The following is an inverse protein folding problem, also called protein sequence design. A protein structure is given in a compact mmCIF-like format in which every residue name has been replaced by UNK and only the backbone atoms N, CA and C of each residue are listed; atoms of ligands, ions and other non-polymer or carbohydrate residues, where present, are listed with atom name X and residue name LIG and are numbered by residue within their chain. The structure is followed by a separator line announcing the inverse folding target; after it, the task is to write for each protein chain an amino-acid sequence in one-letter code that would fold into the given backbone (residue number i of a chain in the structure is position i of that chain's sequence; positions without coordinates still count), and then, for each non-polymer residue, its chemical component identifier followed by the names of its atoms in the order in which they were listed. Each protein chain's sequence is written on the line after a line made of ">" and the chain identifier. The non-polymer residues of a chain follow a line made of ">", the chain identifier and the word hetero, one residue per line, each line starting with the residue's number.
data_IF_398709678552
#
_entry.id   IF_398709678552
#
_cell.length_a   1.000
_cell.length_b   1.000
_cell.length_c   1.000
_cell.angle_alpha   90.00
_cell.angle_beta   90.00
_cell.angle_gamma   90.00
#
_symmetry.space_group_name_H-M   'P 1'
#
loop_
_entity.id
_entity.type
_entity.pdbx_description
1 polymer ?
#
# COMPACT_ATOMS: atom_id res chain seq x y z
N UNK A 1 -4.48 90.57 101.80
CA UNK A 1 -4.48 90.71 100.24
C UNK A 1 -3.24 90.58 99.69
N UNK A 2 -2.75 90.05 98.57
CA UNK A 2 -2.96 88.88 98.39
C UNK A 2 -1.76 87.80 97.15
N UNK A 3 -1.36 87.03 97.69
CA UNK A 3 -0.58 86.14 97.98
C UNK A 3 -0.67 85.88 96.15
N UNK A 4 0.42 86.04 95.13
CA UNK A 4 0.05 85.65 93.44
C UNK A 4 1.76 84.86 93.12
N UNK A 5 1.59 83.59 93.44
CA UNK A 5 2.46 82.55 92.82
C UNK A 5 1.85 82.50 91.56
N UNK A 6 2.23 82.59 90.30
CA UNK A 6 2.46 81.46 89.07
C UNK A 6 3.39 82.32 88.10
N UNK A 7 4.17 81.64 87.25
CA UNK A 7 4.63 80.32 87.25
C UNK A 7 6.09 80.59 86.08
N UNK A 8 7.27 79.89 86.72
CA UNK A 8 8.11 79.54 85.83
C UNK A 8 7.94 78.87 84.91
N UNK A 9 7.98 79.71 83.34
CA UNK A 9 8.23 78.88 82.19
C UNK A 9 9.19 78.08 81.77
N UNK A 10 8.56 77.06 81.95
CA UNK A 10 9.05 75.76 82.05
C UNK A 10 8.50 75.04 80.85
N UNK A 11 9.94 74.57 79.93
CA UNK A 11 9.70 73.50 78.91
C UNK A 11 8.82 73.59 77.48
N UNK A 12 9.94 74.37 76.31
CA UNK A 12 9.80 74.05 75.11
C UNK A 12 11.23 72.94 74.77
N UNK A 13 12.14 72.54 75.50
CA UNK A 13 12.98 71.78 75.39
C UNK A 13 12.32 69.97 75.33
N UNK A 14 11.32 69.62 76.33
CA UNK A 14 11.11 68.42 75.97
C UNK A 14 9.88 68.39 74.95
N UNK A 15 9.14 69.10 74.15
CA UNK A 15 8.47 68.91 73.05
C UNK A 15 8.86 68.56 71.79
N UNK A 16 10.04 68.89 71.51
CA UNK A 16 11.14 68.71 70.32
C UNK A 16 11.81 67.32 70.67
N UNK A 17 12.48 67.26 71.70
CA UNK A 17 12.93 66.33 72.26
C UNK A 17 12.15 64.63 71.76
N UNK A 18 10.84 65.02 72.24
CA UNK A 18 9.51 63.72 72.48
C UNK A 18 9.40 63.34 70.74
N UNK A 19 9.26 64.83 69.67
CA UNK A 19 9.06 64.37 68.48
C UNK A 19 9.92 63.59 67.50
N UNK A 20 11.47 64.38 68.17
CA UNK A 20 12.18 63.72 67.15
C UNK A 20 12.71 62.09 67.73
N UNK A 21 11.86 61.60 68.61
CA UNK A 21 12.36 60.14 69.63
C UNK A 21 11.16 59.27 68.54
N UNK A 22 9.96 59.77 68.09
CA UNK A 22 8.76 59.76 67.40
C UNK A 22 9.10 59.63 65.95
N UNK A 23 9.63 60.61 65.66
CA UNK A 23 10.63 60.11 63.89
C UNK A 23 11.40 59.14 64.09
N UNK A 24 12.41 58.71 65.08
CA UNK A 24 12.94 57.95 64.68
C UNK A 24 12.73 56.61 65.20
N UNK A 25 11.34 56.05 65.80
CA UNK A 25 10.77 55.14 65.94
C UNK A 25 9.81 54.73 64.85
N UNK A 26 9.39 55.82 63.93
CA UNK A 26 8.99 55.24 62.77
C UNK A 26 9.96 54.87 61.95
N UNK A 27 10.88 55.87 61.89
CA UNK A 27 11.61 55.45 60.82
C UNK A 27 12.44 54.69 60.75
N UNK A 28 12.69 53.55 62.00
CA UNK A 28 12.95 52.36 62.33
C UNK A 28 11.78 51.02 62.14
N UNK A 29 10.83 51.79 61.88
CA UNK A 29 8.89 50.58 61.94
C UNK A 29 9.29 50.63 60.29
N UNK A 30 9.56 51.89 59.75
CA UNK A 30 9.37 51.88 57.95
C UNK A 30 11.29 51.26 57.14
N UNK A 31 11.91 51.08 58.71
CA UNK A 31 12.95 50.51 58.16
C UNK A 31 12.97 48.85 57.51
N UNK A 32 12.52 48.44 58.95
CA UNK A 32 12.24 47.18 59.37
C UNK A 32 11.07 46.51 58.51
N UNK A 33 10.22 47.35 58.48
CA UNK A 33 8.60 46.96 57.08
C UNK A 33 9.87 46.69 56.00
N UNK A 34 10.29 48.06 55.76
CA UNK A 34 11.17 47.63 54.12
C UNK A 34 11.51 46.62 54.00
N UNK A 35 12.34 46.24 54.94
CA UNK A 35 13.40 44.86 55.08
C UNK A 35 12.31 43.92 55.04
N UNK A 36 11.40 43.34 55.71
CA UNK A 36 10.47 42.46 55.29
C UNK A 36 9.53 42.18 54.29
N UNK A 37 9.62 43.38 53.12
CA UNK A 37 8.75 43.52 52.33
C UNK A 37 9.93 42.68 50.95
N UNK A 38 11.23 43.37 51.49
CA UNK A 38 12.23 43.14 50.50
C UNK A 38 12.29 41.56 50.71
N UNK A 39 12.58 41.07 51.93
CA UNK A 39 12.32 39.47 51.51
C UNK A 39 11.14 38.70 51.05
N UNK A 40 10.07 39.06 51.65
CA UNK A 40 8.91 38.75 50.63
C UNK A 40 8.83 38.66 49.01
N UNK A 41 9.61 39.45 48.33
CA UNK A 41 9.63 39.48 47.18
C UNK A 41 10.66 38.81 47.09
N UNK A 42 11.96 38.75 47.91
CA UNK A 42 12.61 37.58 46.91
C UNK A 42 12.08 36.44 47.73
N UNK A 43 11.45 36.06 48.22
CA UNK A 43 11.02 34.56 48.55
C UNK A 43 9.83 34.67 46.92
N UNK A 44 8.79 35.38 46.78
CA UNK A 44 7.96 35.63 45.91
C UNK A 44 8.57 35.01 44.08
N UNK A 45 9.94 36.00 44.17
CA UNK A 45 10.46 35.87 42.61
C UNK A 45 10.99 34.23 42.65
N UNK A 46 11.65 33.72 43.91
CA UNK A 46 12.32 32.41 44.27
C UNK A 46 10.57 31.58 43.49
N UNK A 47 9.76 31.38 44.07
CA UNK A 47 8.54 30.58 43.92
C UNK A 47 8.18 31.33 41.73
N UNK A 48 8.33 32.53 41.80
CA UNK A 48 7.68 32.43 40.63
C UNK A 48 8.61 31.66 39.24
N UNK A 49 10.34 31.74 39.83
CA UNK A 49 11.23 30.89 38.92
C UNK A 49 10.75 29.57 38.70
N UNK A 50 10.92 29.08 40.16
CA UNK A 50 10.47 27.59 40.17
C UNK A 50 8.88 26.97 39.70
N UNK A 51 8.15 27.91 39.82
CA UNK A 51 6.68 27.55 38.79
C UNK A 51 7.09 27.73 37.34
N UNK A 52 7.81 28.92 37.02
CA UNK A 52 8.34 28.85 35.49
C UNK A 52 8.95 28.08 35.22
N UNK A 53 9.73 27.16 35.72
CA UNK A 53 10.08 25.86 35.49
C UNK A 53 9.60 24.59 35.50
N UNK A 54 8.46 24.62 35.91
CA UNK A 54 7.64 23.41 36.22
C UNK A 54 6.44 23.78 34.87
N UNK A 55 6.02 24.37 34.51
CA UNK A 55 5.19 24.91 33.51
C UNK A 55 6.00 24.80 32.55
N UNK A 56 7.56 25.43 32.08
CA UNK A 56 8.15 24.96 31.36
C UNK A 56 8.51 23.02 30.46
N UNK A 57 8.27 22.23 32.10
CA UNK A 57 8.66 20.98 32.28
C UNK A 57 7.61 20.09 31.57
N UNK A 58 6.33 20.70 32.48
CA UNK A 58 5.23 20.37 32.17
C UNK A 58 4.69 20.68 30.38
N UNK A 59 4.76 21.65 30.42
CA UNK A 59 4.42 22.11 28.71
C UNK A 59 5.26 21.12 27.69
N UNK A 60 6.62 21.21 27.60
CA UNK A 60 7.17 20.23 26.75
C UNK A 60 6.71 18.76 27.07
N UNK A 61 6.74 18.35 28.09
CA UNK A 61 5.92 16.87 28.44
C UNK A 61 4.88 16.63 27.61
N UNK A 62 4.10 17.81 27.51
CA UNK A 62 2.83 17.15 26.90
C UNK A 62 2.99 17.44 25.67
N UNK A 63 3.93 18.71 24.76
CA UNK A 63 4.02 18.66 23.41
C UNK A 63 4.58 17.00 23.04
N UNK A 64 6.10 16.77 23.94
CA UNK A 64 6.43 15.65 22.91
C UNK A 64 5.41 14.55 23.15
N UNK A 65 4.53 14.32 24.42
CA UNK A 65 3.24 13.49 24.53
C UNK A 65 2.14 13.66 23.40
N UNK A 66 1.88 14.96 22.69
CA UNK A 66 0.90 15.12 21.67
C UNK A 66 1.57 14.32 20.48
N UNK A 67 2.87 14.86 20.21
CA UNK A 67 3.54 14.49 18.81
C UNK A 67 4.01 12.96 18.66
N UNK A 68 4.05 12.50 19.79
CA UNK A 68 4.00 10.74 19.86
C UNK A 68 2.85 10.31 19.20
N UNK A 69 1.44 10.93 19.51
CA UNK A 69 0.25 10.74 19.51
C UNK A 69 -0.09 11.27 18.34
N UNK A 70 0.32 12.14 17.54
CA UNK A 70 0.22 12.56 16.08
C UNK A 70 1.03 11.87 14.73
N UNK A 71 2.10 11.02 15.65
CA UNK A 71 2.71 10.34 14.70
C UNK A 71 2.05 8.55 14.58
N UNK A 72 1.92 8.23 15.52
CA UNK A 72 0.91 6.77 15.44
C UNK A 72 -0.20 7.18 15.25
N UNK A 73 -1.42 8.15 14.94
CA UNK A 73 -2.23 8.82 14.28
C UNK A 73 -2.41 8.49 12.61
N UNK A 74 -0.72 8.99 12.17
CA UNK A 74 -0.10 8.81 11.01
C UNK A 74 0.06 7.96 10.74
N UNK A 75 0.46 7.27 11.17
CA UNK A 75 0.99 5.95 10.81
C UNK A 75 0.07 4.72 10.58
N UNK A 76 -1.46 4.80 11.70
CA UNK A 76 -2.59 4.30 11.67
C UNK A 76 -3.20 4.70 10.40
N UNK A 77 -2.98 6.01 9.65
CA UNK A 77 -3.90 6.64 8.98
C UNK A 77 -3.50 5.87 7.47
N UNK A 78 -1.79 6.06 7.49
CA UNK A 78 -1.14 5.35 5.95
C UNK A 78 -1.20 4.54 5.78
N UNK A 79 -1.00 2.98 6.89
CA UNK A 79 -1.49 2.05 6.80
C UNK A 79 -3.24 1.86 6.33
N UNK A 80 -4.14 2.47 7.01
CA UNK A 80 -5.67 2.22 6.49
C UNK A 80 -5.49 2.38 5.06
N UNK A 81 -5.01 4.06 4.50
CA UNK A 81 -4.86 4.67 3.29
C UNK A 81 -4.25 3.04 2.62
N UNK A 82 -3.06 2.48 2.45
CA UNK A 82 -2.52 1.36 1.84
C UNK A 82 -3.33 0.54 1.89
N UNK A 83 -3.79 -0.15 2.81
CA UNK A 83 -4.77 -1.84 3.02
C UNK A 83 -6.06 -1.37 2.09
N UNK A 84 -6.76 0.00 2.12
CA UNK A 84 -7.95 0.59 1.22
C UNK A 84 -7.52 0.73 0.05
N UNK A 85 -6.22 1.30 -0.49
CA UNK A 85 -5.56 1.31 -1.61
C UNK A 85 -5.80 -0.34 -2.28
N UNK A 86 -4.71 -1.59 -1.96
CA UNK A 86 -4.59 -2.48 -1.83
C UNK A 86 -5.79 -3.35 -2.27
N UNK A 87 -6.92 -3.16 -1.31
CA UNK A 87 -8.41 -3.85 -1.41
C UNK A 87 -9.10 -3.38 -2.74
N UNK A 88 -9.04 -1.82 -3.00
CA UNK A 88 -9.78 -1.53 -4.10
C UNK A 88 -9.02 -1.94 -5.64
N UNK A 89 -7.67 -2.15 -5.32
CA UNK A 89 -6.63 -2.90 -6.59
C UNK A 89 -7.46 -4.24 -7.07
N UNK A 90 -7.26 -4.98 -5.62
CA UNK A 90 -7.65 -6.52 -5.61
C UNK A 90 -9.06 -7.01 -6.18
N UNK A 91 -9.76 -5.60 -6.25
CA UNK A 91 -11.67 -5.65 -6.41
C UNK A 91 -11.36 -5.35 -7.95
N UNK A 92 -10.70 -4.38 -8.39
CA UNK A 92 -10.78 -3.98 -9.67
C UNK A 92 -10.09 -5.17 -10.73
N UNK A 93 -8.66 -5.75 -9.64
CA UNK A 93 -7.86 -7.00 -10.77
C UNK A 93 -9.27 -7.82 -10.73
N UNK A 94 -10.20 -8.87 -9.26
CA UNK A 94 -11.13 -9.61 -9.80
C UNK A 94 -11.95 -9.38 -10.84
N UNK A 95 -12.43 -7.99 -10.73
CA UNK A 95 -13.97 -7.98 -11.93
C UNK A 95 -13.09 -8.19 -13.39
N UNK A 96 -11.64 -7.54 -13.78
CA UNK A 96 -10.76 -7.82 -14.65
C UNK A 96 -11.14 -9.29 -15.22
N UNK A 97 -10.77 -9.99 -13.80
CA UNK A 97 -10.75 -11.78 -14.14
C UNK A 97 -11.85 -12.53 -14.92
N UNK A 98 -12.69 -11.69 -14.13
CA UNK A 98 -14.33 -12.06 -14.53
C UNK A 98 -14.55 -11.79 -16.00
N UNK A 99 -14.34 -10.79 -16.03
CA UNK A 99 -14.24 -10.12 -18.03
C UNK A 99 -13.35 -11.04 -18.98
N UNK A 100 -12.68 -11.77 -18.33
CA UNK A 100 -11.54 -12.47 -18.82
C UNK A 100 -12.47 -13.36 -19.28
N UNK A 101 -12.47 -14.21 -18.00
CA UNK A 101 -13.38 -15.68 -17.69
C UNK A 101 -14.74 -15.59 -18.47
N UNK A 102 -15.28 -14.87 -18.49
CA UNK A 102 -16.80 -14.65 -19.42
C UNK A 102 -15.90 -14.59 -20.82
N UNK A 103 -15.29 -14.26 -21.51
CA UNK A 103 -14.65 -13.63 -22.72
C UNK A 103 -14.36 -14.89 -23.13
N UNK A 104 -13.63 -15.79 -22.35
CA UNK A 104 -12.60 -17.37 -22.42
C UNK A 104 -14.31 -18.14 -22.82
N UNK A 105 -14.96 -18.46 -21.66
CA UNK A 105 -16.07 -19.22 -21.79
C UNK A 105 -16.82 -18.78 -23.49
N UNK A 106 -17.09 -17.47 -23.93
CA UNK A 106 -18.16 -17.30 -25.09
C UNK A 106 -17.03 -17.83 -26.55
N UNK A 107 -15.45 -17.61 -26.14
CA UNK A 107 -14.95 -18.33 -26.98
C UNK A 107 -14.99 -19.92 -27.04
N UNK A 108 -14.87 -20.58 -25.79
CA UNK A 108 -14.84 -21.80 -26.43
C UNK A 108 -16.73 -22.81 -26.60
N UNK A 109 -17.39 -22.00 -26.07
CA UNK A 109 -18.78 -21.82 -26.49
C UNK A 109 -18.44 -21.93 -28.34
N UNK A 110 -18.22 -21.32 -28.77
CA UNK A 110 -17.80 -20.80 -30.24
C UNK A 110 -17.19 -21.53 -31.11
N UNK A 111 -15.91 -22.18 -30.04
CA UNK A 111 -15.29 -23.59 -30.81
C UNK A 111 -16.24 -24.54 -30.74
N UNK A 112 -17.08 -24.93 -29.88
CA UNK A 112 -17.72 -26.39 -29.45
C UNK A 112 -18.49 -26.18 -30.86
N UNK A 113 -19.19 -24.75 -31.51
CA UNK A 113 -20.18 -24.87 -32.30
C UNK A 113 -19.51 -24.96 -33.72
N UNK A 114 -18.25 -24.42 -33.61
CA UNK A 114 -17.32 -24.90 -34.98
C UNK A 114 -17.05 -26.43 -35.39
N UNK A 115 -16.13 -26.52 -34.39
CA UNK A 115 -16.04 -28.27 -34.30
C UNK A 115 -17.49 -29.15 -34.60
N UNK A 116 -18.65 -28.68 -33.94
CA UNK A 116 -19.69 -29.49 -34.43
C UNK A 116 -20.73 -29.59 -36.16
N UNK A 117 -20.11 -27.90 -36.52
CA UNK A 117 -19.99 -27.47 -37.50
C UNK A 117 -19.20 -28.35 -38.65
N UNK A 118 -18.00 -28.42 -37.77
CA UNK A 118 -17.16 -29.27 -39.38
C UNK A 118 -17.28 -30.39 -39.36
N UNK A 119 -18.11 -31.55 -37.85
CA UNK A 119 -18.48 -32.42 -38.22
C UNK A 119 -19.64 -32.93 -38.80
N UNK A 120 -20.65 -31.89 -38.92
CA UNK A 120 -21.55 -32.01 -40.15
C UNK A 120 -21.20 -32.02 -41.71
N UNK A 121 -20.46 -30.93 -41.63
CA UNK A 121 -19.75 -31.07 -42.87
C UNK A 121 -18.73 -31.97 -43.55
N UNK A 122 -18.04 -33.04 -42.78
CA UNK A 122 -17.61 -34.13 -43.01
C UNK A 122 -18.54 -35.08 -43.01
N UNK A 123 -19.73 -35.16 -42.05
CA UNK A 123 -20.73 -35.99 -42.11
C UNK A 123 -21.36 -36.28 -43.61
N UNK A 124 -21.59 -34.96 -44.35
CA UNK A 124 -22.21 -34.39 -45.76
C UNK A 124 -21.04 -34.83 -46.85
N UNK A 125 -20.12 -34.46 -46.55
CA UNK A 125 -19.19 -35.21 -47.36
C UNK A 125 -18.95 -36.83 -47.72
N UNK A 126 -18.91 -37.75 -46.42
CA UNK A 126 -19.20 -38.81 -46.18
C UNK A 126 -20.63 -39.52 -47.14
N UNK A 127 -21.41 -38.37 -47.79
CA UNK A 127 -22.50 -38.46 -47.94
C UNK A 127 -22.52 -38.81 -49.31
N UNK A 128 -21.79 -37.80 -50.10
CA UNK A 128 -21.52 -37.82 -51.45
C UNK A 128 -20.10 -38.10 -52.36
N UNK A 129 -19.96 -39.33 -52.01
CA UNK A 129 -19.51 -40.19 -53.22
C UNK A 129 -20.43 -41.75 -53.23
N UNK A 130 -20.64 -41.73 -54.40
CA UNK A 130 -21.10 -43.45 -55.20
C UNK A 130 -19.85 -43.72 -55.59
N UNK A 131 -20.12 -44.98 -55.34
CA UNK A 131 -18.90 -46.38 -56.17
C UNK A 131 -17.51 -46.07 -55.14
N UNK A 132 -16.89 -47.24 -55.39
CA UNK A 132 -17.46 -48.75 -55.52
C UNK A 132 -16.52 -49.32 -55.00
N UNK A 133 -16.91 -50.70 -54.68
CA UNK A 133 -16.84 -51.95 -54.02
C UNK A 133 -14.80 -52.63 -53.52
N UNK A 134 -14.16 -52.55 -52.40
CA UNK A 134 -13.60 -53.87 -52.22
C UNK A 134 -13.32 -53.92 -50.90
N UNK A 135 -13.94 -55.50 -50.58
CA UNK A 135 -13.48 -55.89 -49.11
C UNK A 135 -12.06 -56.46 -48.69
N UNK A 136 -12.48 -56.18 -47.45
CA UNK A 136 -11.35 -56.68 -46.60
C UNK A 136 -11.85 -55.92 -44.68
N UNK A 137 -11.79 -57.46 -44.16
CA UNK A 137 -12.22 -57.12 -43.05
C UNK A 137 -11.57 -56.77 -41.85
N UNK A 138 -11.94 -55.96 -40.98
CA UNK A 138 -10.60 -55.28 -40.04
C UNK A 138 -11.58 -54.80 -39.06
N UNK A 139 -12.01 -55.53 -37.98
CA UNK A 139 -12.82 -55.08 -36.58
C UNK A 139 -12.58 -53.68 -36.00
N UNK A 140 -12.75 -52.81 -36.67
CA UNK A 140 -12.46 -51.44 -35.85
C UNK A 140 -12.66 -51.53 -34.31
N UNK A 141 -12.14 -51.84 -33.45
CA UNK A 141 -12.72 -51.72 -32.13
C UNK A 141 -12.93 -50.32 -32.03
N UNK A 142 -14.56 -50.15 -31.57
CA UNK A 142 -14.77 -48.63 -31.07
C UNK A 142 -13.80 -47.85 -29.78
N UNK A 143 -12.40 -47.39 -29.63
CA UNK A 143 -12.38 -46.49 -28.92
C UNK A 143 -12.88 -46.05 -28.10
N UNK A 144 -13.96 -46.50 -27.35
CA UNK A 144 -14.43 -45.53 -26.45
C UNK A 144 -13.13 -44.56 -25.42
N UNK A 145 -12.58 -43.66 -26.18
CA UNK A 145 -11.15 -42.93 -25.80
C UNK A 145 -11.64 -42.05 -24.12
N UNK A 146 -11.65 -42.76 -22.72
CA UNK A 146 -11.94 -41.93 -22.07
C UNK A 146 -11.36 -40.52 -22.06
N UNK A 147 -11.83 -39.33 -21.92
CA UNK A 147 -11.15 -37.97 -21.89
C UNK A 147 -10.80 -38.14 -19.98
N UNK A 148 -9.52 -38.90 -19.93
CA UNK A 148 -8.67 -38.52 -18.96
C UNK A 148 -8.33 -37.41 -19.59
N UNK A 149 -8.22 -36.12 -18.43
CA UNK A 149 -7.70 -34.88 -18.54
C UNK A 149 -6.53 -35.18 -17.91
N UNK A 150 -5.31 -35.37 -18.84
CA UNK A 150 -4.17 -35.53 -18.16
C UNK A 150 -3.34 -33.90 -18.58
N UNK A 151 -2.68 -33.47 -17.04
CA UNK A 151 -1.74 -32.10 -16.71
C UNK A 151 -0.86 -31.63 -17.29
N UNK A 152 -0.43 -32.45 -18.72
CA UNK A 152 0.84 -32.23 -18.75
C UNK A 152 0.97 -31.31 -20.85
N UNK A 153 -0.45 -31.13 -21.00
CA UNK A 153 -0.27 -30.92 -22.54
C UNK A 153 -0.10 -30.04 -23.25
N UNK A 154 0.69 -28.74 -22.68
CA UNK A 154 1.39 -27.60 -22.98
C UNK A 154 2.46 -27.30 -23.17
N UNK A 155 3.73 -28.42 -22.58
CA UNK A 155 5.37 -28.09 -22.37
C UNK A 155 5.81 -28.23 -24.40
N UNK A 156 4.97 -29.07 -25.01
CA UNK A 156 5.37 -29.16 -26.55
C UNK A 156 4.77 -28.81 -27.72
N UNK A 157 3.43 -28.03 -27.39
CA UNK A 157 2.19 -28.54 -28.43
C UNK A 157 2.71 -27.20 -29.95
N UNK A 158 3.87 -27.63 -30.86
CA UNK A 158 4.29 -26.52 -31.62
C UNK A 158 3.23 -26.49 -32.53
N UNK A 159 1.90 -27.24 -32.49
CA UNK A 159 0.88 -26.44 -33.16
C UNK A 159 0.54 -25.05 -32.78
N UNK A 160 0.11 -25.07 -31.31
CA UNK A 160 -0.21 -23.60 -31.00
C UNK A 160 0.75 -22.90 -31.02
N UNK A 161 1.91 -22.95 -30.90
CA UNK A 161 3.09 -22.09 -31.05
C UNK A 161 2.98 -21.30 -32.66
N UNK A 162 2.64 -21.90 -33.49
CA UNK A 162 2.63 -21.64 -35.12
C UNK A 162 1.13 -20.91 -35.12
N UNK A 163 0.09 -21.53 -34.85
CA UNK A 163 -0.89 -21.08 -34.15
C UNK A 163 -0.97 -19.46 -33.97
N UNK A 164 -0.67 -19.25 -32.67
CA UNK A 164 -0.28 -17.78 -32.02
C UNK A 164 0.43 -16.96 -32.45
N UNK A 165 1.59 -17.74 -33.67
CA UNK A 165 2.83 -16.59 -34.12
C UNK A 165 1.63 -16.32 -35.45
N UNK A 166 1.07 -17.28 -36.24
CA UNK A 166 0.16 -16.82 -36.96
C UNK A 166 -0.47 -15.49 -36.72
N UNK A 167 -1.02 -15.61 -36.04
CA UNK A 167 -2.47 -14.46 -35.00
C UNK A 167 -1.39 -13.53 -34.95
N UNK A 168 -0.29 -13.86 -34.06
CA UNK A 168 0.75 -12.25 -34.01
C UNK A 168 1.21 -11.55 -35.09
N UNK A 169 1.93 -12.68 -36.57
CA UNK A 169 1.77 -12.12 -37.54
C UNK A 169 0.94 -10.91 -38.67
N UNK A 170 -0.48 -11.74 -38.04
CA UNK A 170 -1.46 -10.78 -39.18
C UNK A 170 -1.82 -9.53 -38.08
N UNK A 171 -1.85 -8.45 -38.78
CA UNK A 171 -2.35 -6.80 -37.98
C UNK A 171 -3.56 -7.05 -37.67
N UNK A 172 -4.92 -7.45 -37.78
CA UNK A 172 -6.24 -7.29 -37.30
C UNK A 172 -6.19 -8.29 -35.98
N UNK A 173 -5.63 -9.53 -36.45
CA UNK A 173 -6.05 -10.20 -35.34
C UNK A 173 -5.10 -10.57 -33.98
N UNK A 174 -3.79 -9.91 -34.47
CA UNK A 174 -2.84 -9.36 -33.03
C UNK A 174 -3.21 -8.24 -32.95
N UNK A 175 -4.38 -7.39 -33.10
CA UNK A 175 -4.79 -6.12 -32.71
C UNK A 175 -5.48 -6.64 -31.60
N UNK A 176 -6.53 -7.63 -32.10
CA UNK A 176 -7.40 -7.74 -31.54
C UNK A 176 -7.27 -8.77 -30.47
N UNK A 177 -6.21 -9.84 -30.64
CA UNK A 177 -6.14 -10.91 -29.40
C UNK A 177 -4.76 -10.60 -28.77
N UNK A 178 -3.60 -10.75 -29.59
CA UNK A 178 -2.05 -10.59 -28.91
C UNK A 178 -2.25 -9.05 -28.18
N UNK A 179 -2.90 -7.95 -28.67
CA UNK A 179 -2.05 -6.71 -27.46
C UNK A 179 -2.87 -6.57 -26.66
N UNK A 180 -3.86 -6.67 -26.53
CA UNK A 180 -4.61 -6.83 -25.51
C UNK A 180 -3.52 -7.51 -24.03
N UNK A 181 -3.78 -8.69 -24.77
CA UNK A 181 -2.30 -9.82 -23.87
C UNK A 181 -1.56 -9.12 -23.43
N UNK A 182 -1.17 -8.50 -24.22
CA UNK A 182 0.52 -7.96 -24.16
C UNK A 182 0.62 -7.18 -23.12
N UNK A 183 -0.73 -5.95 -23.01
CA UNK A 183 -0.79 -4.77 -22.67
C UNK A 183 -0.82 -5.76 -20.88
N UNK A 184 -1.47 -6.58 -20.62
CA UNK A 184 -2.11 -7.02 -19.50
C UNK A 184 -0.55 -7.38 -18.78
N UNK A 185 -0.18 -8.29 -19.80
CA UNK A 185 1.17 -8.48 -19.33
C UNK A 185 2.41 -7.98 -19.02
N UNK A 186 2.55 -6.86 -19.37
CA UNK A 186 3.53 -5.75 -19.11
C UNK A 186 2.71 -4.83 -18.08
N UNK A 187 1.75 -4.84 -17.56
CA UNK A 187 0.85 -4.25 -16.52
C UNK A 187 1.21 -5.02 -15.62
N UNK A 188 1.00 -6.04 -15.81
CA UNK A 188 0.74 -7.35 -14.06
C UNK A 188 3.16 -6.81 -14.03
N UNK A 189 3.46 -6.80 -15.09
CA UNK A 189 5.23 -7.15 -14.85
C UNK A 189 5.78 -5.44 -14.19
N UNK A 190 4.62 -4.42 -14.39
CA UNK A 190 5.10 -3.09 -13.94
C UNK A 190 4.71 -2.88 -12.71
N UNK A 191 3.36 -3.44 -12.21
CA UNK A 191 3.26 -3.83 -10.61
C UNK A 191 3.82 -4.49 -10.02
N UNK A 192 4.83 -6.02 -10.32
CA UNK A 192 5.48 -6.86 -9.73
C UNK A 192 6.83 -5.96 -9.62
N UNK A 193 7.51 -5.59 -10.50
CA UNK A 193 8.47 -4.56 -10.25
C UNK A 193 8.45 -3.20 -9.24
N UNK A 194 7.33 -2.81 -8.93
CA UNK A 194 6.86 -1.69 -8.23
C UNK A 194 6.33 -2.34 -6.95
N UNK A 195 6.33 -3.55 -6.52
CA UNK A 195 6.45 -4.21 -5.85
C UNK A 195 7.51 -4.80 -4.92
N UNK A 196 8.88 -4.69 -5.86
CA UNK A 196 9.96 -4.87 -5.55
C UNK A 196 10.19 -3.95 -5.06
N UNK A 197 10.14 -2.70 -5.59
CA UNK A 197 10.98 -1.14 -5.25
C UNK A 197 10.77 -0.56 -4.07
N UNK A 198 9.65 -1.36 -3.20
CA UNK A 198 9.10 -1.01 -1.76
C UNK A 198 10.74 -1.74 -0.91
N UNK A 199 11.17 -2.91 -1.58
CA UNK A 199 12.24 -3.80 -1.02
C UNK A 199 13.52 -4.03 -0.96
N UNK A 200 14.07 -3.16 -2.50
CA UNK A 200 15.13 -3.09 -2.71
C UNK A 200 16.24 -2.42 -3.37
N UNK A 201 16.34 -0.73 -2.36
CA UNK A 201 16.72 0.17 -2.44
C UNK A 201 18.37 0.33 -2.74
N UNK A 202 18.62 -0.65 -3.41
CA UNK A 202 20.60 -1.15 -3.80
C UNK A 202 20.40 -1.57 -5.48
N UNK A 203 20.42 -1.33 -6.17
CA UNK A 203 21.14 -1.69 -7.85
C UNK A 203 21.18 -2.50 -8.36
N UNK A 204 19.84 -2.95 -8.79
CA UNK A 204 19.80 -3.46 -10.11
C UNK A 204 19.03 -3.54 -10.97
N UNK A 205 19.54 -3.14 -12.06
CA UNK A 205 18.46 -3.14 -13.52
C UNK A 205 17.15 -3.60 -13.66
N UNK A 206 16.29 -3.20 -13.86
CA UNK A 206 15.08 -4.05 -14.25
C UNK A 206 14.96 -4.93 -14.80
N UNK A 207 14.63 -6.62 -14.01
CA UNK A 207 14.76 -7.34 -14.84
C UNK A 207 14.53 -7.62 -16.26
N UNK A 208 15.20 -8.25 -17.20
CA UNK A 208 14.95 -8.29 -18.38
C UNK A 208 13.52 -8.87 -18.75
N UNK A 209 12.79 -8.52 -20.18
CA UNK A 209 11.68 -8.76 -20.38
C UNK A 209 11.55 -10.09 -20.38
N UNK A 210 12.15 -10.68 -20.80
CA UNK A 210 12.51 -12.50 -20.73
C UNK A 210 12.69 -12.69 -19.83
N UNK A 211 13.63 -12.60 -19.08
CA UNK A 211 14.10 -13.31 -17.65
C UNK A 211 12.83 -13.01 -16.76
N UNK A 212 11.71 -12.24 -16.38
CA UNK A 212 10.84 -12.07 -15.58
C UNK A 212 9.74 -13.35 -15.22
N UNK A 213 9.34 -13.44 -16.48
CA UNK A 213 8.66 -15.00 -17.05
C UNK A 213 9.07 -16.20 -16.67
N UNK A 214 9.96 -16.09 -16.19
CA UNK A 214 10.80 -17.94 -16.27
C UNK A 214 11.29 -17.10 -14.59
N UNK A 215 10.97 -16.10 -14.19
CA UNK A 215 11.08 -16.08 -12.45
C UNK A 215 10.32 -16.90 -11.58
N UNK A 216 10.95 -18.01 -10.72
CA UNK A 216 9.91 -18.73 -9.69
C UNK A 216 9.12 -17.84 -8.71
N UNK A 217 9.39 -16.27 -8.22
CA UNK A 217 9.36 -15.20 -7.60
C UNK A 217 8.21 -14.72 -8.23
N UNK A 218 7.97 -14.29 -9.62
CA UNK A 218 7.31 -13.81 -9.95
C UNK A 218 5.81 -14.87 -10.01
N UNK A 219 6.07 -16.15 -10.40
CA UNK A 219 5.31 -17.12 -10.33
C UNK A 219 4.53 -17.27 -9.52
N UNK A 220 5.05 -17.28 -8.11
CA UNK A 220 4.63 -17.45 -6.81
C UNK A 220 4.16 -16.05 -6.50
N UNK A 221 4.41 -14.58 -6.50
CA UNK A 221 3.91 -13.60 -6.79
C UNK A 221 2.44 -13.39 -7.17
N UNK A 222 2.25 -13.88 -8.45
CA UNK A 222 1.07 -13.93 -9.47
C UNK A 222 -0.06 -14.92 -8.74
N UNK A 223 0.30 -16.67 -8.58
CA UNK A 223 -0.49 -16.95 -7.34
C UNK A 223 -0.85 -16.40 -6.49
N UNK A 224 0.27 -16.11 -5.69
CA UNK A 224 -0.46 -15.26 -4.28
C UNK A 224 -1.37 -14.40 -4.46
N UNK A 225 -1.38 -13.32 -5.46
CA UNK A 225 -2.42 -12.03 -6.15
C UNK A 225 -3.43 -12.51 -6.44
N UNK A 226 -3.60 -13.97 -7.01
CA UNK A 226 -4.45 -14.71 -7.61
C UNK A 226 -5.26 -15.16 -6.73
N UNK A 227 -5.24 -15.08 -5.18
CA UNK A 227 -5.26 -16.22 -4.00
C UNK A 227 -5.35 -17.82 -4.64
N UNK A 228 -4.43 -18.02 -5.51
CA UNK A 228 -3.76 -19.52 -5.56
C UNK A 228 -5.48 -20.11 -7.03
N UNK A 229 -5.91 -19.22 -7.54
CA UNK A 229 -6.91 -19.01 -8.56
C UNK A 229 -6.21 -20.13 -9.91
N UNK A 230 -4.89 -19.54 -10.28
CA UNK A 230 -3.95 -19.36 -10.61
C UNK A 230 -3.28 -21.33 -10.85
N UNK A 231 -3.55 -21.72 -11.68
CA UNK A 231 -3.14 -22.97 -11.75
C UNK A 231 -1.38 -23.06 -12.90
N UNK A 232 -0.38 -24.31 -12.26
CA UNK A 232 0.61 -24.14 -13.00
C UNK A 232 0.37 -24.45 -14.52
N UNK A 233 -0.99 -24.87 -14.99
CA UNK A 233 -0.75 -24.99 -16.68
C UNK A 233 -1.20 -23.39 -17.14
N UNK A 234 -1.67 -22.55 -15.87
CA UNK A 234 -2.29 -21.27 -16.40
C UNK A 234 -1.09 -20.34 -16.23
N UNK A 235 0.23 -20.51 -15.66
CA UNK A 235 1.42 -20.44 -15.57
C UNK A 235 2.47 -20.14 -16.60
N UNK A 236 2.34 -21.50 -16.97
CA UNK A 236 3.34 -21.95 -18.70
C UNK A 236 2.45 -21.57 -19.60
N UNK A 237 1.00 -21.30 -19.72
CA UNK A 237 0.16 -20.50 -20.94
C UNK A 237 0.87 -19.23 -20.78
N UNK A 238 0.92 -18.72 -19.85
CA UNK A 238 0.99 -17.26 -19.56
C UNK A 238 2.44 -16.71 -20.44
N UNK A 239 3.12 -17.65 -19.89
CA UNK A 239 4.74 -17.88 -20.36
C UNK A 239 4.48 -17.94 -21.45
N UNK A 240 4.12 -19.26 -21.97
CA UNK A 240 4.01 -19.14 -23.56
C UNK A 240 3.43 -18.32 -24.51
N UNK A 241 2.68 -17.47 -23.69
CA UNK A 241 2.27 -16.19 -24.56
C UNK A 241 3.01 -15.01 -24.67
N UNK A 242 3.76 -14.82 -23.67
CA UNK A 242 5.00 -13.78 -23.28
C UNK A 242 5.80 -14.15 -24.37
N UNK A 243 6.33 -15.50 -24.73
CA UNK A 243 7.21 -15.68 -25.22
C UNK A 243 7.04 -15.53 -26.39
N UNK A 244 6.06 -16.06 -27.39
CA UNK A 244 5.27 -15.60 -28.62
C UNK A 244 5.66 -14.18 -29.09
N UNK A 245 4.90 -13.12 -28.06
CA UNK A 245 5.61 -11.79 -28.38
C UNK A 245 6.30 -11.24 -28.49
N UNK A 246 7.29 -12.14 -27.62
CA UNK A 246 8.87 -11.49 -27.97
C UNK A 246 9.40 -12.04 -28.91
N UNK A 247 9.04 -13.06 -29.67
CA UNK A 247 9.69 -13.26 -30.99
C UNK A 247 11.15 -14.45 -30.18
N UNK A 248 10.61 -14.96 -29.60
CA UNK A 248 11.97 -15.46 -28.86
C UNK A 248 10.84 -17.08 -29.23
N UNK A 249 11.78 -18.20 -29.65
CA UNK A 249 11.45 -19.76 -29.58
C UNK A 249 11.46 -19.96 -28.49
N UNK A 250 10.22 -21.39 -28.09
CA UNK A 250 10.66 -21.86 -26.82
C UNK A 250 11.73 -22.58 -26.49
N UNK A 251 12.70 -22.38 -25.59
CA UNK A 251 14.05 -23.04 -25.56
C UNK A 251 13.65 -24.51 -25.08
N UNK A 252 14.27 -25.34 -26.09
CA UNK A 252 14.56 -27.30 -25.66
C UNK A 252 14.79 -27.22 -24.07
#
# INVERSE_FOLDING_TARGET
>A
MSSVSFAVCQSTGDTASEELKTFMAELNRLETASQSRAQELAHAKAAERELSKQVAAVTFAAQKARHARLQTELEVAATQVGTEGARREAEEGRRQLDDVATQLESLNARRISFDAQEEQDQSRSRLCNPSRDFAAGETFAVATAAVTTLPHAFVDDCKLCRSLTCVHGHPRLSHFFMAPLAQLLEKLRAQYTASLGDTHLLERAAPERRSLWWSESFEVWLRERACGALTSDDMHALSFIASVKNGAPPSD
#
